data_IF_630203574924
#
_entry.id   IF_630203574924
#
_cell.length_a   1.000
_cell.length_b   1.000
_cell.length_c   1.000
_cell.angle_alpha   90.00
_cell.angle_beta   90.00
_cell.angle_gamma   90.00
#
_symmetry.space_group_name_H-M   'P 1'
#
loop_
_entity.id
_entity.type
_entity.pdbx_description
1 polymer ?
#
# COMPACT_ATOMS: atom_id res chain seq x y z
N UNK A 1 43.45 36.41 -10.62
CA UNK A 1 42.32 36.11 -12.11
C UNK A 1 41.48 35.80 -10.84
N UNK A 2 40.39 36.62 -10.99
CA UNK A 2 39.36 37.08 -10.19
C UNK A 2 38.10 35.74 -9.92
N UNK A 3 37.55 35.35 -9.32
CA UNK A 3 37.14 34.00 -8.37
C UNK A 3 35.13 34.98 -8.84
N UNK A 4 35.31 35.93 -8.87
CA UNK A 4 34.03 36.32 -9.61
C UNK A 4 33.79 35.81 -10.94
N UNK A 5 34.67 35.83 -11.73
CA UNK A 5 34.00 35.18 -13.25
C UNK A 5 33.80 34.10 -13.51
N UNK A 6 33.46 33.38 -12.70
CA UNK A 6 33.27 31.73 -12.35
C UNK A 6 31.93 31.84 -11.91
N UNK A 7 31.55 32.36 -10.62
CA UNK A 7 30.30 32.48 -10.47
C UNK A 7 28.74 32.18 -11.37
N UNK A 8 28.65 33.11 -12.55
CA UNK A 8 27.82 32.76 -13.50
C UNK A 8 27.90 31.42 -13.85
N UNK A 9 29.39 30.93 -14.65
CA UNK A 9 29.49 29.85 -15.27
C UNK A 9 28.98 28.16 -14.32
N UNK A 10 28.94 28.26 -12.91
CA UNK A 10 28.59 27.65 -11.81
C UNK A 10 27.27 27.72 -11.60
N UNK A 11 26.32 28.92 -11.65
CA UNK A 11 25.06 28.73 -11.94
C UNK A 11 24.41 28.70 -12.87
N UNK A 12 25.25 28.60 -14.31
CA UNK A 12 24.37 28.17 -15.33
C UNK A 12 24.60 26.53 -15.33
N UNK A 13 25.67 25.92 -14.78
CA UNK A 13 25.78 24.49 -15.08
C UNK A 13 24.77 23.50 -14.61
N UNK A 14 24.71 24.85 -13.00
CA UNK A 14 23.79 24.03 -11.97
C UNK A 14 22.20 24.42 -12.90
N UNK A 15 21.42 25.16 -12.87
CA UNK A 15 20.37 25.59 -13.75
C UNK A 15 19.83 24.24 -14.95
N UNK A 16 21.24 24.33 -15.46
CA UNK A 16 21.17 23.34 -16.77
C UNK A 16 20.98 21.87 -16.44
N UNK A 17 21.85 21.42 -15.37
CA UNK A 17 21.54 20.15 -14.69
C UNK A 17 20.44 20.42 -13.65
N UNK A 18 19.92 21.40 -13.28
CA UNK A 18 18.25 21.11 -12.42
C UNK A 18 17.08 20.66 -13.40
N UNK A 19 17.37 21.68 -14.97
CA UNK A 19 16.51 21.13 -16.21
C UNK A 19 16.86 20.14 -16.86
N UNK A 20 18.00 19.55 -17.17
CA UNK A 20 17.63 18.13 -17.95
C UNK A 20 17.77 17.18 -16.84
N UNK A 21 17.80 17.48 -15.02
CA UNK A 21 17.29 16.47 -14.49
C UNK A 21 15.75 16.02 -14.12
N UNK A 22 14.99 17.97 -14.14
CA UNK A 22 13.68 18.29 -14.16
C UNK A 22 13.34 17.37 -15.74
N UNK A 23 13.49 17.56 -16.58
CA UNK A 23 13.31 17.05 -17.84
C UNK A 23 13.40 15.08 -18.14
N UNK A 24 14.32 14.82 -17.62
CA UNK A 24 14.36 13.13 -17.34
C UNK A 24 13.54 12.91 -16.42
N UNK A 25 12.89 13.50 -15.68
CA UNK A 25 12.00 13.18 -14.25
C UNK A 25 10.16 13.38 -15.05
N UNK A 26 10.20 14.35 -16.02
CA UNK A 26 9.22 14.14 -16.48
C UNK A 26 8.95 13.21 -18.02
N UNK A 27 9.77 13.17 -18.23
CA UNK A 27 9.80 12.11 -19.60
C UNK A 27 9.99 10.41 -19.22
N UNK A 28 10.40 10.39 -17.68
CA UNK A 28 10.35 9.11 -17.12
C UNK A 28 9.16 8.10 -17.51
N UNK A 29 8.88 7.23 -18.67
CA UNK A 29 7.86 6.66 -18.69
C UNK A 29 8.55 5.02 -18.07
N UNK A 30 7.83 4.58 -17.22
CA UNK A 30 8.00 3.54 -16.28
C UNK A 30 7.53 2.07 -17.04
N UNK A 31 7.34 2.22 -18.20
CA UNK A 31 6.58 0.97 -18.82
C UNK A 31 7.45 0.05 -19.29
N UNK A 32 9.36 0.45 -19.63
CA UNK A 32 9.87 0.03 -19.67
C UNK A 32 10.80 -0.78 -18.56
N UNK A 33 10.30 -0.62 -17.39
CA UNK A 33 10.89 -1.09 -16.18
C UNK A 33 10.72 -2.49 -15.69
N UNK A 34 10.11 -3.20 -16.19
CA UNK A 34 9.28 -4.80 -16.44
C UNK A 34 10.17 -5.07 -18.01
N UNK A 35 10.24 -4.69 -18.59
CA UNK A 35 10.42 -5.31 -20.12
C UNK A 35 11.54 -6.45 -20.06
N UNK A 36 12.32 -6.42 -19.15
CA UNK A 36 13.49 -7.86 -18.83
C UNK A 36 12.49 -8.70 -17.37
N UNK A 37 11.23 -8.48 -16.97
CA UNK A 37 10.57 -9.38 -16.57
C UNK A 37 10.46 -10.31 -16.91
N UNK A 38 10.52 -11.64 -16.06
CA UNK A 38 9.76 -13.01 -16.35
C UNK A 38 8.31 -12.69 -16.57
N UNK A 39 7.26 -13.05 -16.91
CA UNK A 39 5.82 -12.84 -17.16
C UNK A 39 5.34 -13.72 -16.15
N UNK A 40 4.68 -12.87 -15.46
CA UNK A 40 4.18 -13.61 -13.99
C UNK A 40 2.87 -15.36 -14.90
N UNK A 41 3.15 -16.07 -14.38
CA UNK A 41 2.00 -17.42 -14.50
C UNK A 41 0.74 -17.05 -14.08
N UNK A 42 -0.38 -17.35 -15.11
CA UNK A 42 -1.54 -17.78 -14.28
C UNK A 42 -1.73 -18.30 -12.82
N UNK A 43 -1.26 -19.20 -12.84
CA UNK A 43 -1.06 -19.59 -11.36
C UNK A 43 -0.58 -18.06 -10.42
N UNK A 44 0.50 -17.71 -10.57
CA UNK A 44 1.11 -16.63 -9.90
C UNK A 44 0.36 -15.14 -9.66
N UNK A 45 -0.64 -15.29 -10.94
CA UNK A 45 -1.57 -13.92 -11.02
C UNK A 45 -2.86 -14.07 -10.66
N UNK A 46 -3.54 -15.63 -10.35
CA UNK A 46 -4.68 -15.98 -9.66
C UNK A 46 -5.29 -15.18 -8.79
N UNK A 47 -4.51 -15.11 -8.14
CA UNK A 47 -4.84 -14.50 -6.53
C UNK A 47 -5.43 -13.05 -6.61
N UNK A 48 -4.85 -12.31 -7.81
CA UNK A 48 -4.44 -10.89 -7.69
C UNK A 48 -5.81 -10.23 -7.88
N UNK A 49 -6.74 -10.24 -8.72
CA UNK A 49 -8.19 -9.81 -9.24
C UNK A 49 -9.15 -10.30 -8.50
N UNK A 50 -9.15 -11.32 -7.63
CA UNK A 50 -9.60 -11.81 -6.24
C UNK A 50 -9.20 -10.55 -4.78
N UNK A 51 -8.14 -10.41 -4.50
CA UNK A 51 -7.54 -9.47 -3.28
C UNK A 51 -7.93 -8.27 -3.83
N UNK A 52 -8.03 -8.18 -5.13
CA UNK A 52 -8.43 -6.31 -5.69
C UNK A 52 -10.06 -6.36 -4.98
N UNK A 53 -10.80 -7.77 -5.53
CA UNK A 53 -12.37 -7.34 -5.47
C UNK A 53 -12.42 -7.32 -3.73
N UNK A 54 -11.48 -7.95 -3.03
CA UNK A 54 -11.84 -7.79 -1.02
C UNK A 54 -11.35 -6.07 -0.60
N UNK A 55 -10.14 -5.51 -1.42
CA UNK A 55 -9.89 -4.38 -1.46
C UNK A 55 -10.59 -3.39 -1.28
N UNK A 56 -11.60 -3.70 -2.68
CA UNK A 56 -12.50 -2.79 -3.29
C UNK A 56 -13.70 -2.63 -1.96
N UNK A 57 -13.89 -4.12 -1.55
CA UNK A 57 -15.29 -4.32 -1.01
C UNK A 57 -14.81 -3.49 0.74
N UNK A 58 -14.13 -3.02 1.17
CA UNK A 58 -13.42 -2.33 2.40
C UNK A 58 -13.77 -0.74 2.02
N UNK A 59 -13.90 -0.50 0.94
CA UNK A 59 -14.64 1.02 0.87
C UNK A 59 -15.93 1.12 0.88
N UNK A 60 -16.44 0.52 0.77
CA UNK A 60 -18.29 0.13 0.86
C UNK A 60 -18.82 0.13 2.52
N UNK A 61 -19.46 0.89 2.71
CA UNK A 61 -20.05 1.30 4.34
C UNK A 61 -21.05 -0.05 4.48
N UNK A 62 -21.76 -0.45 3.59
CA UNK A 62 -22.33 -1.81 3.89
C UNK A 62 -22.61 -2.65 2.42
N UNK A 63 -21.54 -3.69 3.23
CA UNK A 63 -21.14 -4.89 2.06
C UNK A 63 -22.20 -6.02 1.22
N UNK A 64 -23.86 -5.87 2.23
CA UNK A 64 -24.96 -6.83 2.15
C UNK A 64 -25.73 -5.72 0.96
N UNK A 65 -25.09 -4.62 1.10
CA UNK A 65 -26.28 -3.78 0.02
C UNK A 65 -25.03 -2.55 -0.79
N UNK A 66 -24.35 -3.20 -1.54
CA UNK A 66 -23.01 -2.50 -1.91
C UNK A 66 -23.33 -1.25 -2.93
N UNK A 67 -22.53 -0.41 -3.26
CA UNK A 67 -22.94 0.70 -3.82
C UNK A 67 -22.37 0.79 -5.38
N UNK A 68 -21.00 0.75 -5.01
CA UNK A 68 -20.13 0.74 -6.11
C UNK A 68 -19.20 -0.60 -6.22
N UNK A 69 -20.26 -1.72 -5.98
CA UNK A 69 -19.29 -3.30 -6.48
C UNK A 69 -19.37 -3.24 -8.40
N UNK A 70 -18.32 -3.85 -8.96
CA UNK A 70 -18.06 -4.46 -9.69
C UNK A 70 -18.95 -5.08 -10.42
N UNK A 71 -19.06 -5.40 -12.17
CA UNK A 71 -19.82 -6.56 -12.36
C UNK A 71 -19.30 -7.83 -11.74
N UNK A 72 -20.11 -8.37 -11.56
CA UNK A 72 -20.03 -9.63 -10.92
C UNK A 72 -19.78 -9.50 -9.30
N UNK A 73 -19.67 -8.55 -8.57
CA UNK A 73 -19.47 -8.29 -7.40
C UNK A 73 -18.28 -8.31 -7.15
N UNK A 74 -18.12 -8.25 -5.57
CA UNK A 74 -16.74 -8.39 -4.44
C UNK A 74 -16.14 -9.84 -4.34
N UNK A 75 -17.60 -11.15 -4.85
CA UNK A 75 -16.92 -12.42 -3.98
C UNK A 75 -16.90 -12.14 -2.84
N UNK A 76 -17.43 -11.60 -1.82
CA UNK A 76 -16.98 -12.00 -0.80
C UNK A 76 -18.69 -12.08 -0.10
N UNK A 77 -18.27 -13.13 0.84
CA UNK A 77 -19.85 -13.52 1.76
C UNK A 77 -19.51 -12.65 2.76
N UNK A 78 -20.56 -11.90 2.91
CA UNK A 78 -20.76 -10.79 4.31
C UNK A 78 -20.55 -11.61 5.88
N UNK A 79 -21.68 -13.06 5.90
CA UNK A 79 -21.22 -13.81 7.11
C UNK A 79 -20.07 -14.45 7.59
N UNK A 80 -19.24 -14.31 6.67
CA UNK A 80 -17.40 -14.78 6.61
C UNK A 80 -16.70 -13.50 7.30
N UNK A 81 -17.13 -12.49 7.66
CA UNK A 81 -16.08 -11.15 8.49
C UNK A 81 -16.35 -11.06 9.66
N UNK A 82 -14.64 -11.66 10.33
CA UNK A 82 -14.88 -11.46 11.43
C UNK A 82 -15.20 -10.44 12.14
N UNK A 83 -14.52 -9.41 11.83
CA UNK A 83 -15.23 -8.12 11.99
C UNK A 83 -14.38 -6.90 11.55
N UNK A 84 -14.83 -5.95 11.24
CA UNK A 84 -14.60 -4.47 10.64
C UNK A 84 -13.84 -3.53 11.74
N UNK A 85 -12.77 -2.70 11.67
CA UNK A 85 -12.38 -1.79 11.93
C UNK A 85 -12.46 -0.60 11.41
N UNK A 86 -13.33 0.36 11.93
CA UNK A 86 -13.27 1.66 11.19
C UNK A 86 -12.37 3.14 11.70
N UNK A 87 -12.33 4.36 11.49
CA UNK A 87 -11.42 5.19 11.96
C UNK A 87 -11.62 5.68 13.70
N UNK A 88 -13.03 5.38 13.60
CA UNK A 88 -13.05 5.37 15.29
C UNK A 88 -12.45 4.27 16.27
N UNK A 89 -12.84 2.95 15.68
CA UNK A 89 -11.99 1.87 16.07
C UNK A 89 -10.41 2.00 16.36
N UNK A 90 -9.69 2.21 14.95
CA UNK A 90 -8.19 2.65 14.91
C UNK A 90 -7.65 3.37 15.78
N UNK A 91 -8.61 4.82 16.46
CA UNK A 91 -7.95 5.54 16.76
C UNK A 91 -7.12 6.44 16.01
N UNK A 92 -7.20 6.42 14.64
CA UNK A 92 -6.16 7.16 13.06
C UNK A 92 -4.80 6.55 13.79
N UNK A 93 -4.77 5.45 13.91
CA UNK A 93 -3.59 4.92 14.14
C UNK A 93 -3.21 3.89 12.88
N UNK A 94 -4.20 3.26 11.80
CA UNK A 94 -3.87 2.69 10.76
C UNK A 94 -5.11 3.06 10.42
N UNK A 95 -5.19 3.01 8.72
CA UNK A 95 -6.41 3.04 8.17
C UNK A 95 -7.49 1.90 8.34
N UNK A 96 -8.31 2.09 7.99
CA UNK A 96 -9.62 1.15 8.12
C UNK A 96 -9.52 -0.38 7.66
N UNK A 97 -9.83 -1.69 8.36
CA UNK A 97 -9.50 -2.33 7.43
C UNK A 97 -10.31 -3.80 8.35
N UNK A 98 -10.77 -4.93 7.82
CA UNK A 98 -11.41 -5.82 7.57
C UNK A 98 -11.13 -7.55 8.04
N UNK A 99 -11.27 -8.16 8.68
CA UNK A 99 -10.75 -9.69 9.16
C UNK A 99 -11.14 -10.62 8.43
N UNK A 100 -11.23 -11.00 7.10
CA UNK A 100 -12.00 -11.82 6.38
C UNK A 100 -11.91 -13.30 6.42
N UNK A 101 -12.71 -14.13 6.76
CA UNK A 101 -12.19 -15.78 6.70
C UNK A 101 -13.15 -15.99 5.15
N UNK A 102 -11.83 -16.65 3.99
CA UNK A 102 -12.56 -17.12 3.11
C UNK A 102 -12.50 -18.40 3.34
N UNK A 103 -13.41 -19.04 3.60
CA UNK A 103 -13.60 -20.65 3.18
C UNK A 103 -13.19 -21.31 2.30
N UNK A 104 -13.96 -20.85 1.34
CA UNK A 104 -13.83 -21.21 -0.49
C UNK A 104 -12.15 -21.75 -0.45
N UNK A 105 -11.21 -20.80 0.00
CA UNK A 105 -9.98 -20.77 -0.49
C UNK A 105 -9.01 -20.97 0.42
N UNK A 106 -9.51 -21.30 1.64
CA UNK A 106 -8.69 -21.80 3.07
C UNK A 106 -7.99 -20.74 3.37
N UNK A 107 -8.60 -19.21 3.32
CA UNK A 107 -7.56 -18.12 3.79
C UNK A 107 -7.67 -17.07 4.54
N UNK A 108 -7.10 -17.07 5.54
CA UNK A 108 -7.55 -15.84 6.69
C UNK A 108 -7.09 -14.34 5.84
N UNK A 109 -7.52 -13.53 5.42
CA UNK A 109 -7.35 -12.57 4.94
C UNK A 109 -7.36 -11.02 5.63
N UNK A 110 -6.46 -10.50 6.22
CA UNK A 110 -6.19 -9.02 6.37
C UNK A 110 -6.22 -8.18 5.46
N UNK A 111 -7.09 -6.99 5.69
CA UNK A 111 -7.54 -6.38 4.31
C UNK A 111 -7.31 -4.61 4.51
N UNK A 112 -6.28 -4.54 4.35
CA UNK A 112 -6.04 -2.73 4.88
C UNK A 112 -6.39 -1.98 3.55
N UNK A 113 -7.36 -0.95 3.71
CA UNK A 113 -8.01 0.42 2.74
C UNK A 113 -6.79 1.31 3.07
N UNK A 114 -6.52 1.81 1.45
CA UNK A 114 -5.91 3.16 1.07
C UNK A 114 -6.50 4.08 1.92
N UNK A 115 -5.58 5.02 1.49
CA UNK A 115 -5.79 6.63 2.27
C UNK A 115 -7.30 7.20 1.92
N UNK A 116 -7.87 7.91 3.07
CA UNK A 116 -9.16 8.45 2.98
C UNK A 116 -8.40 9.86 2.58
N UNK A 117 -8.65 10.70 1.94
CA UNK A 117 -8.57 12.20 1.32
C UNK A 117 -9.05 12.86 2.90
N UNK A 118 -10.18 12.49 3.24
CA UNK A 118 -11.01 13.69 3.98
C UNK A 118 -10.28 13.38 6.17
N UNK A 119 -9.50 12.62 6.17
CA UNK A 119 -8.88 11.98 7.33
C UNK A 119 -7.14 12.44 7.53
N UNK A 120 -7.34 13.36 8.38
CA UNK A 120 -6.27 13.60 8.76
C UNK A 120 -5.11 13.15 8.96
N UNK A 121 -5.76 11.51 10.28
CA UNK A 121 -4.70 10.38 10.60
C UNK A 121 -3.85 9.42 9.51
N UNK A 122 -4.61 9.68 7.86
CA UNK A 122 -4.06 9.11 6.99
C UNK A 122 -2.94 9.88 6.48
N UNK A 123 -2.71 10.96 6.18
CA UNK A 123 -1.46 11.99 6.49
C UNK A 123 -0.73 11.60 7.43
N UNK A 124 -0.99 11.70 8.60
CA UNK A 124 0.06 11.17 9.14
C UNK A 124 0.85 10.19 9.12
N UNK A 125 0.01 9.40 9.32
CA UNK A 125 0.63 7.97 8.64
C UNK A 125 1.57 7.93 7.47
N UNK A 126 1.01 8.52 6.56
CA UNK A 126 1.90 8.74 5.47
C UNK A 126 3.23 10.09 5.28
N UNK A 127 2.71 10.51 6.01
CA UNK A 127 3.85 11.97 6.42
C UNK A 127 4.94 11.78 7.62
N UNK A 128 4.63 11.35 8.15
CA UNK A 128 5.72 10.42 9.41
C UNK A 128 6.91 9.50 9.01
N UNK A 129 7.76 10.44 7.50
CA UNK A 129 8.49 9.43 7.48
C UNK A 129 9.77 10.80 7.79
N UNK A 130 11.16 10.30 7.61
CA UNK A 130 12.41 10.54 7.74
C UNK A 130 13.27 9.62 7.04
N UNK A 131 14.55 9.62 5.83
CA UNK A 131 15.34 9.13 5.70
C UNK A 131 16.37 8.43 6.81
N UNK A 132 16.28 7.38 6.58
CA UNK A 132 17.31 6.56 7.46
C UNK A 132 16.72 6.79 9.19
N UNK A 133 15.49 7.39 9.05
CA UNK A 133 14.61 7.35 10.52
C UNK A 133 14.42 5.64 11.18
N UNK A 134 13.87 5.04 10.66
CA UNK A 134 13.64 3.76 11.16
C UNK A 134 14.32 2.54 10.76
N UNK A 135 14.70 1.58 11.74
CA UNK A 135 15.35 0.22 11.10
C UNK A 135 14.63 -0.47 11.42
N UNK A 136 14.41 -2.04 10.59
CA UNK A 136 13.36 -3.20 10.82
C UNK A 136 14.22 -4.29 10.05
N UNK A 137 14.74 -5.64 10.84
CA UNK A 137 15.22 -6.64 10.52
C UNK A 137 16.68 -5.77 9.46
N UNK A 138 17.21 -5.28 9.91
CA UNK A 138 18.40 -4.73 9.53
C UNK A 138 18.69 -3.80 8.21
N UNK A 139 17.21 -3.36 7.54
CA UNK A 139 17.39 -2.45 6.57
C UNK A 139 16.13 -1.13 7.14
N UNK A 140 15.41 -0.43 6.68
CA UNK A 140 15.38 1.16 6.37
C UNK A 140 14.04 0.77 6.09
N UNK A 141 13.24 1.22 6.84
CA UNK A 141 11.46 1.29 6.42
C UNK A 141 11.16 2.44 6.77
N UNK A 142 9.89 2.80 6.49
CA UNK A 142 8.86 3.81 6.39
C UNK A 142 8.71 3.74 7.61
N UNK A 143 8.38 4.79 8.46
CA UNK A 143 8.50 4.93 9.78
C UNK A 143 6.64 4.73 10.34
N UNK A 144 6.06 5.79 10.23
CA UNK A 144 4.41 6.10 10.24
C UNK A 144 4.17 4.53 9.73
N UNK A 145 4.66 4.53 8.49
CA UNK A 145 3.77 2.57 8.03
C UNK A 145 3.99 1.58 9.17
N UNK A 146 5.20 1.63 9.82
CA UNK A 146 5.84 0.83 10.66
C UNK A 146 4.79 0.94 11.96
N UNK A 147 5.00 2.35 12.54
CA UNK A 147 3.81 2.04 13.59
C UNK A 147 2.66 1.91 13.20
N UNK A 148 1.90 1.79 12.54
CA UNK A 148 0.69 1.16 11.47
C UNK A 148 0.70 0.17 11.62
N UNK A 149 1.68 -0.87 11.38
CA UNK A 149 2.10 -2.11 11.34
C UNK A 149 1.94 -2.89 12.55
N UNK A 150 2.72 -1.85 13.24
CA UNK A 150 2.71 -2.46 14.45
C UNK A 150 1.85 -2.60 15.45
N UNK A 151 0.69 -1.74 15.53
CA UNK A 151 -0.38 -1.24 16.00
C UNK A 151 -1.55 -2.12 15.91
N UNK A 152 -1.63 -2.57 13.75
CA UNK A 152 -2.13 -3.49 13.64
C UNK A 152 -1.99 -4.68 14.31
N UNK A 153 -0.78 -5.16 14.34
CA UNK A 153 -0.11 -6.61 14.73
C UNK A 153 -0.77 -7.06 15.97
N UNK A 154 -0.31 -6.05 16.93
CA UNK A 154 -0.79 -6.00 18.40
C UNK A 154 -2.25 -6.00 18.92
N UNK A 155 -2.92 -5.45 17.59
CA UNK A 155 -4.56 -5.68 18.00
C UNK A 155 -5.10 -6.92 18.05
N UNK A 156 -4.38 -7.25 16.44
CA UNK A 156 -5.10 -8.62 15.99
C UNK A 156 -4.21 -9.94 16.39
N UNK A 157 -3.46 -10.09 16.96
CA UNK A 157 -2.04 -11.02 17.23
C UNK A 157 -2.83 -12.26 17.83
N UNK A 158 -3.93 -12.12 18.77
CA UNK A 158 -4.82 -13.11 19.98
C UNK A 158 -5.73 -13.52 18.89
N UNK A 159 -6.46 -12.80 18.18
CA UNK A 159 -7.56 -13.50 17.25
C UNK A 159 -6.90 -14.20 16.11
N UNK A 160 -5.47 -13.47 15.52
CA UNK A 160 -5.42 -14.26 14.51
C UNK A 160 -4.69 -15.49 14.75
N UNK A 161 -4.06 -15.71 15.92
CA UNK A 161 -3.74 -17.00 16.77
C UNK A 161 -4.36 -18.05 17.10
N UNK A 162 -6.08 -17.57 17.60
CA UNK A 162 -6.87 -18.10 17.83
C UNK A 162 -7.74 -18.71 16.23
N UNK A 163 -7.87 -18.13 15.52
CA UNK A 163 -8.18 -18.47 14.02
C UNK A 163 -7.10 -19.21 13.07
N UNK A 164 -5.32 -19.22 13.34
CA UNK A 164 -4.57 -20.00 12.60
C UNK A 164 -5.03 -21.33 13.51
N UNK A 165 -5.03 -21.43 15.07
CA UNK A 165 -5.10 -22.54 15.61
C UNK A 165 -6.27 -23.53 15.62
N UNK A 166 -7.62 -22.55 15.27
CA UNK A 166 -8.60 -22.80 14.73
C UNK A 166 -8.74 -23.90 13.47
N UNK A 167 -8.37 -22.67 12.36
CA UNK A 167 -8.28 -23.15 10.89
C UNK A 167 -6.19 -23.55 10.57
N UNK A 168 -6.10 -25.09 10.91
CA UNK A 168 -4.43 -25.12 10.78
C UNK A 168 -4.22 -25.84 9.02
N UNK A 169 -5.05 -25.29 8.03
CA UNK A 169 -5.32 -25.61 7.01
C UNK A 169 -5.30 -24.36 6.21
N UNK A 170 -5.17 -23.85 7.01
CA UNK A 170 -5.94 -22.04 6.46
C UNK A 170 -4.75 -21.78 6.24
N UNK A 171 -4.05 -20.65 4.91
CA UNK A 171 -3.34 -19.40 4.74
C UNK A 171 -3.72 -18.66 5.20
N UNK A 172 -2.37 -17.40 5.56
CA UNK A 172 -2.60 -16.01 6.18
C UNK A 172 -2.36 -15.07 5.32
N UNK A 173 -3.16 -14.05 4.53
CA UNK A 173 -3.48 -13.18 3.76
C UNK A 173 -3.18 -12.12 4.38
N UNK A 174 -2.05 -11.06 4.12
CA UNK A 174 -2.19 -9.35 3.92
C UNK A 174 -2.50 -9.05 2.79
N UNK A 175 -3.53 -8.30 2.70
CA UNK A 175 -3.92 -7.60 1.19
C UNK A 175 -3.87 -6.35 1.78
N UNK A 176 -3.36 -4.73 0.75
CA UNK A 176 -3.75 -3.72 1.22
C UNK A 176 -3.64 -3.07 -0.51
N UNK A 177 -4.31 -1.50 -0.52
CA UNK A 177 -4.22 -0.68 -1.25
C UNK A 177 -3.55 0.63 -0.97
N UNK A 178 -2.43 1.01 -2.06
CA UNK A 178 -2.14 2.72 -1.80
C UNK A 178 -1.39 2.44 -0.31
N UNK A 179 -2.02 3.74 0.59
CA UNK A 179 -1.37 3.58 2.02
C UNK A 179 -1.26 2.34 2.81
N UNK A 180 -2.56 1.25 2.54
CA UNK A 180 -2.79 0.29 2.94
C UNK A 180 -2.17 -1.06 2.46
N UNK A 181 -1.42 -1.03 1.47
CA UNK A 181 -0.62 -1.32 0.81
C UNK A 181 1.09 -1.99 1.41
N UNK A 182 1.26 -0.52 1.76
CA UNK A 182 2.39 -0.10 2.69
C UNK A 182 2.63 -1.00 4.51
N UNK A 183 1.21 -0.52 4.86
CA UNK A 183 0.76 -0.96 5.96
C UNK A 183 1.39 -2.24 6.04
N UNK A 184 0.25 -3.29 5.23
CA UNK A 184 0.36 -4.57 5.00
C UNK A 184 1.78 -5.57 4.68
N UNK A 185 2.71 -4.60 4.06
CA UNK A 185 3.95 -5.18 3.27
C UNK A 185 4.88 -5.08 4.99
N UNK A 186 5.04 -4.21 5.56
CA UNK A 186 5.20 -4.13 6.86
C UNK A 186 4.60 -4.86 8.40
N UNK A 187 3.41 -4.90 8.19
CA UNK A 187 3.00 -5.80 9.26
C UNK A 187 3.15 -7.49 8.88
N UNK A 188 3.61 -8.18 7.50
CA UNK A 188 3.77 -8.84 7.27
C UNK A 188 4.86 -9.74 7.55
N UNK A 189 6.21 -8.30 7.51
CA UNK A 189 7.54 -8.46 7.67
C UNK A 189 7.39 -8.61 9.64
N UNK A 190 6.66 -7.72 10.32
CA UNK A 190 6.59 -7.85 11.55
C UNK A 190 5.61 -9.46 12.34
N UNK A 191 4.69 -9.44 11.38
CA UNK A 191 4.23 -11.14 11.81
C UNK A 191 5.24 -12.62 11.41
N UNK A 192 5.83 -12.23 10.90
CA UNK A 192 6.66 -13.47 9.88
C UNK A 192 7.99 -13.07 10.93
N UNK A 193 8.65 -11.72 11.85
CA UNK A 193 9.18 -11.96 12.75
C UNK A 193 8.78 -12.17 14.26
N UNK A 194 7.68 -12.37 14.58
CA UNK A 194 6.77 -12.33 15.67
C UNK A 194 6.10 -13.58 15.65
N UNK A 195 6.30 -14.85 14.59
CA UNK A 195 5.49 -16.10 14.95
C UNK A 195 5.61 -16.44 15.66
N UNK A 196 6.08 -16.86 17.02
CA UNK A 196 5.95 -17.30 18.06
C UNK A 196 4.72 -16.57 18.44
N UNK A 197 3.99 -15.92 18.58
CA UNK A 197 3.13 -14.58 18.82
C UNK A 197 1.75 -15.41 17.92
N UNK A 198 1.78 -16.26 16.72
CA UNK A 198 1.03 -16.66 16.02
C UNK A 198 1.37 -17.63 16.09
N UNK A 199 1.61 -18.23 17.33
CA UNK A 199 1.76 -19.82 17.50
C UNK A 199 2.51 -21.04 16.60
N UNK A 200 3.51 -20.12 16.09
CA UNK A 200 4.50 -20.54 15.43
C UNK A 200 4.16 -21.13 14.06
N UNK A 201 2.97 -20.52 13.12
CA UNK A 201 2.81 -20.69 11.94
C UNK A 201 3.75 -20.43 10.76
N UNK A 202 3.57 -21.58 9.72
CA UNK A 202 4.57 -21.62 8.91
C UNK A 202 4.87 -20.43 7.78
N UNK A 203 6.04 -20.19 7.87
CA UNK A 203 6.14 -18.86 6.90
C UNK A 203 5.60 -19.19 5.66
N UNK A 204 5.90 -20.40 5.26
CA UNK A 204 5.53 -20.68 3.69
C UNK A 204 3.74 -20.46 3.25
N UNK A 205 3.03 -20.36 4.66
CA UNK A 205 1.85 -20.22 4.81
C UNK A 205 1.00 -18.88 4.37
N UNK A 206 2.40 -17.68 5.03
CA UNK A 206 2.15 -16.10 4.91
C UNK A 206 2.20 -15.76 3.81
N UNK A 207 1.21 -14.68 3.21
CA UNK A 207 1.63 -14.11 2.35
C UNK A 207 0.96 -12.81 1.65
N UNK A 208 1.54 -11.67 1.22
CA UNK A 208 1.01 -10.43 1.12
C UNK A 208 0.98 -9.87 -0.28
N UNK A 209 -0.29 -9.20 -0.87
CA UNK A 209 -0.42 -8.44 -1.76
C UNK A 209 -0.32 -7.03 -1.69
N UNK A 210 0.48 -6.64 -2.16
CA UNK A 210 0.65 -4.98 -1.93
C UNK A 210 0.36 -4.56 -2.73
N UNK A 211 -0.99 -3.61 -3.22
CA UNK A 211 -1.27 -3.41 -4.18
C UNK A 211 -1.29 -2.07 -4.65
N UNK A 212 -0.48 -1.42 -5.91
CA UNK A 212 -0.28 -0.05 -6.01
C UNK A 212 0.86 0.42 -4.22
N UNK A 213 1.34 -0.22 -3.63
CA UNK A 213 2.14 0.05 -2.51
C UNK A 213 3.05 1.22 -2.72
N UNK A 214 2.79 2.32 -1.84
CA UNK A 214 4.13 3.34 -1.51
C UNK A 214 5.38 2.56 -0.51
N UNK A 215 6.61 3.66 -0.87
CA UNK A 215 7.80 3.08 -1.08
C UNK A 215 7.74 2.73 0.44
N UNK A 216 7.68 1.31 1.12
CA UNK A 216 7.94 1.39 2.53
C UNK A 216 9.10 0.92 3.04
N UNK A 217 10.03 0.08 2.35
CA UNK A 217 10.99 -0.36 2.79
C UNK A 217 12.65 -0.59 1.70
N UNK A 218 13.26 -1.02 2.17
CA UNK A 218 14.98 -0.58 1.81
C UNK A 218 15.11 -2.10 0.45
N UNK A 219 15.90 -1.99 -0.38
CA UNK A 219 16.07 -3.01 -1.10
C UNK A 219 16.65 -4.38 -0.54
N UNK A 220 17.40 -4.24 0.57
CA UNK A 220 17.79 -5.44 1.04
C UNK A 220 16.25 -6.42 1.97
N UNK A 221 15.60 -5.54 2.22
CA UNK A 221 14.41 -6.09 2.90
C UNK A 221 13.33 -6.55 1.71
N UNK A 222 13.18 -5.71 0.28
CA UNK A 222 12.38 -6.64 -0.48
C UNK A 222 13.19 -7.31 -1.31
N UNK A 223 14.28 -7.92 -1.14
CA UNK A 223 14.74 -8.93 -1.44
C UNK A 223 14.45 -10.08 -0.61
N UNK A 224 14.79 -9.61 0.91
CA UNK A 224 14.82 -10.92 1.72
C UNK A 224 13.42 -11.54 2.12
N UNK A 225 11.96 -10.45 1.96
CA UNK A 225 11.04 -11.35 1.90
C UNK A 225 10.09 -11.00 0.56
N UNK A 226 10.94 -11.29 -0.69
CA UNK A 226 9.84 -11.37 -1.55
C UNK A 226 9.50 -12.72 -2.30
N UNK A 227 9.86 -13.69 -1.43
CA UNK A 227 9.23 -15.14 -1.00
C UNK A 227 7.79 -15.07 -0.63
N UNK A 228 7.52 -14.05 0.10
CA UNK A 228 6.18 -14.10 0.40
C UNK A 228 5.33 -12.61 0.12
N UNK A 229 6.03 -11.44 0.13
CA UNK A 229 5.80 -10.13 -0.13
C UNK A 229 5.45 -9.53 -1.78
N UNK A 230 4.58 -9.86 -2.35
CA UNK A 230 4.10 -9.71 -4.35
C UNK A 230 3.34 -8.18 -3.60
N UNK A 231 4.31 -7.16 -4.82
CA UNK A 231 4.25 -5.67 -5.15
C UNK A 231 3.25 -5.52 -6.42
N UNK A 232 2.07 -5.51 -6.61
CA UNK A 232 1.04 -5.05 -7.40
C UNK A 232 1.21 -4.05 -8.14
N UNK A 233 1.73 -3.66 -9.40
CA UNK A 233 1.76 -2.21 -9.95
C UNK A 233 1.23 -2.47 -11.42
N UNK A 234 0.21 -1.66 -11.66
CA UNK A 234 -0.04 -1.31 -12.77
C UNK A 234 0.84 -0.17 -13.56
N UNK A 235 1.19 -0.41 -14.74
CA UNK A 235 1.44 0.63 -15.66
C UNK A 235 2.50 1.66 -14.95
N UNK A 236 1.83 3.06 -15.16
CA UNK A 236 2.84 3.99 -14.94
C UNK A 236 2.10 4.44 -13.68
N UNK A 237 1.49 3.83 -12.70
CA UNK A 237 1.17 4.38 -11.30
C UNK A 237 2.07 5.49 -10.91
N UNK A 238 2.09 6.44 -10.22
CA UNK A 238 3.50 7.11 -9.77
C UNK A 238 2.96 6.66 -8.25
N UNK A 239 2.43 6.06 -7.70
CA UNK A 239 2.56 6.33 -6.19
C UNK A 239 3.90 5.09 -5.79
N UNK A 240 3.86 4.15 -6.27
CA UNK A 240 5.25 3.46 -6.05
C UNK A 240 6.26 3.60 -6.04
N UNK A 241 6.24 4.75 -7.19
CA UNK A 241 7.76 5.67 -7.96
C UNK A 241 7.99 6.83 -6.89
N UNK A 242 7.03 7.43 -6.32
CA UNK A 242 7.34 8.90 -5.85
C UNK A 242 8.37 8.81 -4.67
N UNK A 243 9.07 9.44 -4.73
CA UNK A 243 10.39 10.23 -3.53
C UNK A 243 10.13 10.32 -2.39
N UNK A 244 10.72 9.76 -1.09
CA UNK A 244 10.48 10.36 0.22
C UNK A 244 10.86 12.11 0.39
N UNK A 245 11.37 12.40 -1.01
CA UNK A 245 11.90 14.07 -1.08
C UNK A 245 10.90 14.46 -2.16
N UNK A 246 9.55 13.60 -2.32
CA UNK A 246 8.41 14.64 -3.10
C UNK A 246 7.58 14.61 -1.91
N UNK A 247 8.19 13.95 -1.17
CA UNK A 247 6.90 14.74 0.36
C UNK A 247 6.11 15.89 0.52
N UNK A 248 7.56 16.96 -0.34
CA UNK A 248 7.22 18.48 -0.73
C UNK A 248 6.11 18.86 -1.89
N UNK A 249 6.11 17.71 -2.76
CA UNK A 249 5.64 17.99 -3.43
C UNK A 249 3.60 17.44 -3.53
N UNK A 250 3.75 16.36 -2.34
CA UNK A 250 2.24 16.15 -1.70
C UNK A 250 2.19 16.82 -1.00
N UNK A 251 3.03 18.17 -0.39
CA UNK A 251 2.28 19.12 0.59
C UNK A 251 2.18 19.64 -0.41
N UNK A 252 2.89 20.21 -1.23
CA UNK A 252 2.15 21.36 -2.31
C UNK A 252 0.98 21.12 -2.86
N UNK A 253 0.86 20.05 -3.62
CA UNK A 253 -1.10 19.28 -4.49
C UNK A 253 -1.34 19.43 -3.06
N UNK A 254 -1.43 19.03 -1.84
CA UNK A 254 -2.65 18.86 -1.48
C UNK A 254 -2.78 20.18 -0.98
N UNK A 255 -1.77 21.46 -0.08
CA UNK A 255 -1.60 22.61 0.35
C UNK A 255 -2.42 23.62 -0.41
N UNK A 256 -2.90 23.45 -2.15
CA UNK A 256 -3.59 24.01 -2.58
C UNK A 256 -4.74 23.83 -2.67
N UNK A 257 -5.02 22.20 -2.54
CA UNK A 257 -6.63 22.34 -1.55
C UNK A 257 -6.97 22.91 -0.52
N UNK A 258 -6.11 22.84 0.45
CA UNK A 258 -6.26 23.62 2.08
C UNK A 258 -6.31 24.87 2.08
N UNK A 259 -5.82 25.80 0.74
CA UNK A 259 -5.94 27.43 0.98
C UNK A 259 -6.94 27.79 -0.13
N UNK A 260 -7.33 26.60 -0.99
CA UNK A 260 -8.10 27.20 -1.54
C UNK A 260 -9.75 26.35 -1.08
N UNK A 261 -10.74 27.43 -0.87
CA UNK A 261 -12.18 26.81 -0.29
C UNK A 261 -12.65 26.93 -1.66
N UNK A 262 -11.99 26.24 -2.69
CA UNK A 262 -13.25 26.05 -3.93
C UNK A 262 -13.64 24.57 -3.77
N UNK A 263 -15.09 24.92 -3.91
CA UNK A 263 -16.29 24.24 -4.65
C UNK A 263 -15.78 23.13 -5.34
N UNK A 264 -15.37 22.20 -5.74
CA UNK A 264 -15.37 21.27 -6.96
C UNK A 264 -15.65 19.75 -6.32
N UNK A 265 -16.90 19.46 -6.40
CA UNK A 265 -17.58 18.47 -6.34
C UNK A 265 -16.88 17.05 -7.95
N UNK A 266 -15.89 17.54 -8.15
CA UNK A 266 -15.19 17.14 -9.48
C UNK A 266 -13.65 16.80 -9.76
N UNK A 267 -13.40 16.57 -8.27
CA UNK A 267 -12.37 16.12 -8.08
C UNK A 267 -12.25 14.75 -7.15
N UNK A 268 -13.35 14.06 -7.07
CA UNK A 268 -12.95 12.39 -6.88
C UNK A 268 -12.26 11.71 -8.01
N UNK A 269 -11.77 12.27 -8.94
CA UNK A 269 -11.56 12.07 -10.34
C UNK A 269 -9.80 11.38 -10.08
N UNK A 270 -9.07 12.05 -9.31
CA UNK A 270 -7.37 11.47 -9.15
C UNK A 270 -7.42 10.57 -8.30
N UNK A 271 -8.59 9.82 -7.36
CA UNK A 271 -9.13 8.55 -6.61
C UNK A 271 -9.30 7.71 -7.29
N UNK A 272 -10.36 8.19 -8.22
CA UNK A 272 -10.79 7.30 -9.61
C UNK A 272 -10.32 6.64 -10.19
N UNK A 273 -9.00 7.23 -10.35
CA UNK A 273 -7.91 6.63 -10.71
C UNK A 273 -7.58 5.32 -10.53
N UNK A 274 -7.04 5.18 -9.23
CA UNK A 274 -6.73 4.10 -8.22
C UNK A 274 -7.91 3.15 -8.04
N UNK A 275 -8.89 3.92 -7.98
CA UNK A 275 -10.42 2.96 -7.79
C UNK A 275 -10.80 2.42 -9.17
N UNK A 276 -10.89 2.86 -10.62
CA UNK A 276 -10.33 2.24 -11.64
C UNK A 276 -9.24 1.57 -12.34
N UNK A 277 -8.24 1.46 -11.30
CA UNK A 277 -7.06 0.90 -11.47
C UNK A 277 -7.04 -0.88 -11.07
N UNK A 278 -8.20 -0.74 -9.44
CA UNK A 278 -8.43 -1.67 -8.81
C UNK A 278 -9.27 -2.88 -9.80
N UNK A 279 -10.23 -1.83 -9.89
CA UNK A 279 -11.32 -2.12 -11.14
C UNK A 279 -10.70 -2.76 -12.42
N UNK A 280 -9.83 -2.25 -12.98
CA UNK A 280 -9.80 -2.97 -14.06
C UNK A 280 -8.63 -4.17 -13.96
N UNK A 281 -7.82 -4.08 -12.55
CA UNK A 281 -7.69 -5.33 -12.04
C UNK A 281 -8.61 -6.66 -11.40
N UNK A 282 -9.44 -6.02 -10.86
CA UNK A 282 -10.65 -6.69 -11.03
C UNK A 282 -11.11 -7.71 -12.05
N UNK A 283 -11.16 -7.15 -12.91
CA UNK A 283 -12.05 -7.42 -14.44
C UNK A 283 -10.68 -8.42 -15.43
N UNK A 284 -9.77 -7.93 -14.90
CA UNK A 284 -8.63 -8.70 -16.44
C UNK A 284 -8.59 -10.46 -15.92
N UNK A 285 -9.84 -10.53 -15.93
CA UNK A 285 -9.98 -11.94 -16.18
C UNK A 285 -11.52 -12.61 -17.12
#
# INVERSE_FOLDING_TARGET
MSITCCLPIVESVYCLACARWLWKKCLYSAGHESENWGLATAEEFAPVPRLCRYVLAEYEDDLRNPIWAPPGGYGINPDWIVHRKDYDETLGRAPPYMLYMDHERRDIVLIIRGLNLAKESDYAVLLDNKLGQTKLDGGYVHNGLLKSAMWVFDAECEVLKELLESFPEYTLTFAGHSLGAGVVALLTIVAVQNREKLGNFDRKRIRCYAIAPARCTSLNLAVRYADIINSVVLQDDFLPRTTTALEDVFKSVLWIRASWKIRCSEIQGGCMLLDDYITSLSESL
#
